data_IF_239888552779
#
_entry.id   IF_239888552779
#
_cell.length_a   1.000
_cell.length_b   1.000
_cell.length_c   1.000
_cell.angle_alpha   90.00
_cell.angle_beta   90.00
_cell.angle_gamma   90.00
#
_symmetry.space_group_name_H-M   'P 1'
#
loop_
_entity.id
_entity.type
_entity.pdbx_description
1 polymer ?
#
# COMPACT_ATOMS: atom_id res chain seq x y z
N UNK A 1 23.24 10.19 5.48
CA UNK A 1 23.55 9.39 5.72
C UNK A 1 23.22 8.12 6.13
N UNK A 2 22.26 7.57 5.17
CA UNK A 2 21.57 6.22 5.84
C UNK A 2 22.27 4.73 5.27
N UNK A 3 23.07 4.22 5.60
CA UNK A 3 22.93 3.41 5.06
C UNK A 3 22.46 1.64 6.02
N UNK A 4 21.49 1.13 6.02
CA UNK A 4 21.37 0.24 6.61
C UNK A 4 20.55 -0.96 5.99
N UNK A 5 21.05 -0.95 5.30
CA UNK A 5 20.84 -2.38 3.80
C UNK A 5 22.26 -2.96 4.77
N UNK A 6 21.99 -3.83 5.48
CA UNK A 6 23.46 -5.18 5.11
C UNK A 6 23.00 -6.14 4.23
N UNK A 7 23.98 -6.49 3.27
CA UNK A 7 24.01 -7.93 2.51
C UNK A 7 24.78 -8.92 3.34
N UNK A 8 24.33 -9.82 3.38
CA UNK A 8 24.70 -11.43 3.92
C UNK A 8 25.91 -11.84 3.32
N UNK A 9 27.27 -11.90 3.85
CA UNK A 9 28.36 -12.59 3.84
C UNK A 9 28.15 -13.65 3.08
N UNK A 10 27.56 -14.43 3.55
CA UNK A 10 27.31 -15.89 2.18
C UNK A 10 25.95 -15.86 1.47
N UNK A 11 26.38 -15.99 0.26
CA UNK A 11 25.15 -16.52 -0.80
C UNK A 11 25.45 -17.72 -0.96
N UNK A 12 23.84 -17.83 -1.37
CA UNK A 12 23.25 -19.15 -1.80
C UNK A 12 23.03 -18.93 -2.66
N UNK A 13 23.90 -19.86 -3.73
CA UNK A 13 22.91 -20.13 -5.72
C UNK A 13 22.31 -20.15 -5.71
N UNK A 14 21.80 -21.05 -5.71
CA UNK A 14 20.42 -21.60 -5.52
C UNK A 14 19.26 -20.52 -5.46
N UNK A 15 19.61 -19.54 -4.71
CA UNK A 15 18.93 -18.48 -3.82
C UNK A 15 18.89 -16.88 -5.42
N UNK A 16 20.03 -17.02 -5.92
CA UNK A 16 20.52 -15.77 -6.94
C UNK A 16 19.19 -15.77 -8.04
N UNK A 17 18.38 -16.47 -8.22
CA UNK A 17 17.26 -15.68 -9.28
C UNK A 17 16.42 -14.95 -8.59
N UNK A 18 16.55 -14.79 -7.57
CA UNK A 18 15.12 -14.00 -6.54
C UNK A 18 16.12 -13.05 -5.85
N UNK A 19 17.11 -13.13 -5.30
CA UNK A 19 17.66 -12.15 -4.09
C UNK A 19 18.88 -11.64 -5.00
N UNK A 20 19.04 -12.22 -6.35
CA UNK A 20 20.10 -11.33 -6.64
C UNK A 20 19.95 -10.19 -7.44
N UNK A 21 18.51 -10.58 -7.94
CA UNK A 21 17.64 -9.65 -8.75
C UNK A 21 17.21 -8.50 -7.96
N UNK A 22 16.56 -9.04 -6.88
CA UNK A 22 16.09 -7.62 -5.16
C UNK A 22 17.26 -7.13 -5.12
N UNK A 23 19.12 -7.84 -4.93
CA UNK A 23 19.52 -6.72 -3.98
C UNK A 23 20.20 -5.64 -4.84
N UNK A 24 20.02 -6.04 -6.81
CA UNK A 24 20.23 -5.14 -7.70
C UNK A 24 19.23 -4.19 -7.91
N UNK A 25 18.43 -4.21 -7.27
CA UNK A 25 17.27 -3.34 -7.74
C UNK A 25 17.14 -2.17 -6.86
N UNK A 26 17.21 -3.40 -5.69
CA UNK A 26 17.33 -2.01 -3.99
C UNK A 26 19.12 -1.20 -4.44
N UNK A 27 20.52 -1.57 -4.57
CA UNK A 27 21.59 -0.83 -4.99
C UNK A 27 21.17 0.23 -6.28
N UNK A 28 20.79 0.09 -6.92
CA UNK A 28 19.92 0.83 -7.97
C UNK A 28 19.38 1.93 -7.42
N UNK A 29 18.03 1.75 -6.38
CA UNK A 29 17.20 2.67 -6.10
C UNK A 29 17.98 3.44 -4.98
N UNK A 30 18.76 3.12 -3.84
CA UNK A 30 19.65 3.66 -3.45
C UNK A 30 19.91 4.88 -3.63
N UNK A 31 19.55 6.41 -2.52
CA UNK A 31 19.36 7.21 -3.23
C UNK A 31 18.77 8.24 -4.44
N UNK A 32 17.79 6.83 -5.31
CA UNK A 32 17.50 7.74 -6.28
C UNK A 32 15.44 7.39 -5.76
N UNK A 33 15.10 7.12 -4.76
CA UNK A 33 13.63 7.10 -4.08
C UNK A 33 12.96 8.29 -4.98
N UNK A 34 12.33 8.05 -5.11
CA UNK A 34 10.94 9.58 -5.85
C UNK A 34 10.50 10.52 -4.56
N UNK A 35 10.52 10.01 -3.31
CA UNK A 35 10.22 10.69 -2.14
C UNK A 35 11.61 11.09 -0.96
N UNK A 36 10.62 12.15 -0.56
CA UNK A 36 11.48 13.43 0.20
C UNK A 36 11.48 12.79 1.81
N UNK A 37 12.03 12.24 2.11
CA UNK A 37 11.77 11.66 3.65
C UNK A 37 12.10 12.62 4.49
N UNK A 38 11.78 14.01 4.80
CA UNK A 38 12.02 15.39 5.57
C UNK A 38 10.81 15.67 4.94
N UNK A 39 9.93 15.47 3.91
CA UNK A 39 9.13 16.12 3.75
C UNK A 39 7.83 14.86 4.16
N UNK A 40 8.05 13.80 4.49
CA UNK A 40 7.53 12.63 4.87
C UNK A 40 7.51 13.04 6.35
N UNK A 41 8.14 12.73 7.00
CA UNK A 41 8.00 13.64 8.51
C UNK A 41 7.09 14.84 8.99
N UNK A 42 7.42 15.60 7.79
CA UNK A 42 6.59 16.62 8.18
C UNK A 42 5.15 16.57 8.33
N UNK A 43 4.66 15.35 6.96
CA UNK A 43 3.68 15.27 6.96
C UNK A 43 2.63 14.32 7.89
N UNK A 44 3.50 13.38 8.24
CA UNK A 44 3.30 12.91 9.53
C UNK A 44 2.82 13.54 10.66
N UNK A 45 3.89 14.64 11.40
CA UNK A 45 3.57 15.45 12.34
C UNK A 45 2.59 15.78 11.62
N UNK A 46 2.43 16.43 10.90
CA UNK A 46 0.67 17.23 10.46
C UNK A 46 -0.33 16.20 10.65
N UNK A 47 -0.43 14.98 10.41
CA UNK A 47 -1.68 14.37 10.69
C UNK A 47 -1.85 14.19 11.97
N UNK A 48 -0.87 13.60 12.86
CA UNK A 48 -1.23 13.45 14.20
C UNK A 48 -1.65 14.57 15.01
N UNK A 49 -1.25 15.70 14.41
CA UNK A 49 -1.61 17.05 15.14
C UNK A 49 -3.34 17.45 14.66
N UNK A 50 -3.68 16.95 13.60
CA UNK A 50 -4.71 17.34 13.08
C UNK A 50 -6.02 17.04 14.35
N UNK A 51 -7.01 17.72 13.99
CA UNK A 51 -8.02 16.84 14.98
C UNK A 51 -9.10 15.83 14.85
N UNK A 52 -8.57 15.35 13.56
CA UNK A 52 -9.51 13.82 12.99
C UNK A 52 -8.37 13.10 12.56
N UNK A 53 -7.37 12.42 12.46
CA UNK A 53 -6.40 11.73 12.04
C UNK A 53 -7.09 10.61 11.57
N UNK A 54 -6.54 10.60 10.21
CA UNK A 54 -6.69 9.03 9.70
C UNK A 54 -6.09 8.06 10.16
N UNK A 55 -6.85 7.19 10.02
CA UNK A 55 -6.24 5.31 10.54
C UNK A 55 -4.88 4.80 9.39
N UNK A 56 -4.89 5.66 8.43
CA UNK A 56 -3.80 5.34 7.33
C UNK A 56 -3.75 6.85 6.18
N UNK A 57 -2.61 6.65 6.29
CA UNK A 57 -1.52 8.05 5.64
C UNK A 57 -1.08 7.46 4.18
N UNK A 58 -1.40 7.68 2.86
CA UNK A 58 0.02 7.63 2.25
C UNK A 58 0.69 8.63 1.50
N UNK A 59 2.02 8.41 1.42
CA UNK A 59 3.17 9.00 1.23
C UNK A 59 3.57 9.02 -0.18
N UNK A 60 3.82 9.63 -0.82
CA UNK A 60 4.71 9.94 -2.12
C UNK A 60 3.42 9.07 -3.06
N UNK A 61 3.59 9.96 -4.34
CA UNK A 61 2.56 9.86 -5.42
C UNK A 61 2.03 8.34 -5.93
N UNK A 62 3.43 7.21 -5.94
CA UNK A 62 3.29 6.22 -6.39
C UNK A 62 2.05 5.37 -5.48
N UNK A 63 2.16 5.52 -3.78
CA UNK A 63 1.41 5.03 -2.93
C UNK A 63 0.03 5.47 -3.42
N UNK A 64 -0.44 6.64 -3.15
CA UNK A 64 -1.33 7.34 -3.74
C UNK A 64 -2.27 6.86 -5.14
N UNK A 65 -1.36 6.74 -6.37
CA UNK A 65 -1.90 6.42 -7.42
C UNK A 65 -1.53 4.56 -7.57
N UNK A 66 -1.01 3.59 -6.04
CA UNK A 66 -1.51 1.93 -6.42
C UNK A 66 -2.59 1.81 -5.35
N UNK A 67 -3.30 3.06 -4.43
CA UNK A 67 -3.99 2.71 -3.87
C UNK A 67 -5.34 2.94 -4.44
N UNK A 68 -5.32 4.43 -5.04
CA UNK A 68 -6.57 4.40 -6.33
C UNK A 68 -6.70 3.16 -7.19
N UNK A 69 -5.82 2.59 -7.62
CA UNK A 69 -5.67 1.40 -8.53
C UNK A 69 -6.56 0.40 -7.69
N UNK A 70 -6.30 0.03 -6.33
CA UNK A 70 -7.31 -1.24 -5.63
C UNK A 70 -7.89 -0.43 -5.69
N UNK A 71 -8.74 0.56 -4.96
CA UNK A 71 -9.89 0.69 -5.09
C UNK A 71 -10.73 1.05 -6.01
N UNK A 72 -9.95 1.24 -7.40
CA UNK A 72 -11.31 1.21 -8.66
C UNK A 72 -11.09 -0.35 -8.86
N UNK A 73 -10.38 -1.44 -8.89
CA UNK A 73 -10.56 -2.87 -9.31
C UNK A 73 -11.62 -3.44 -8.40
N UNK A 74 -11.24 -3.55 -7.05
CA UNK A 74 -12.11 -3.68 -5.80
C UNK A 74 -13.63 -3.29 -6.48
N UNK A 75 -14.49 -1.82 -6.64
CA UNK A 75 -15.46 -0.87 -6.98
C UNK A 75 -15.88 -1.96 -7.99
N UNK A 76 -15.23 -2.08 -8.95
CA UNK A 76 -15.14 -2.68 -10.69
C UNK A 76 -15.81 -4.01 -10.48
N UNK A 77 -14.70 -4.66 -9.58
CA UNK A 77 -15.71 -6.12 -9.23
C UNK A 77 -16.94 -6.11 -8.58
N UNK A 78 -17.04 -5.39 -7.43
CA UNK A 78 -18.51 -5.30 -6.55
C UNK A 78 -19.05 -4.82 -7.49
N UNK A 79 -18.96 -4.09 -8.68
CA UNK A 79 -19.81 -3.52 -9.11
C UNK A 79 -20.74 -4.39 -10.28
N UNK A 80 -19.70 -5.12 -10.98
CA UNK A 80 -20.11 -6.59 -11.66
C UNK A 80 -21.01 -7.68 -11.14
N UNK A 81 -20.82 -7.73 -10.32
CA UNK A 81 -21.52 -8.37 -9.11
C UNK A 81 -22.27 -8.23 -8.20
N UNK A 82 -22.53 -7.37 -8.39
CA UNK A 82 -23.84 -6.43 -7.27
C UNK A 82 -24.79 -7.33 -6.81
N UNK A 83 -25.85 -7.62 -8.26
CA UNK A 83 -26.98 -8.11 -8.26
C UNK A 83 -26.96 -9.36 -8.04
N UNK A 84 -25.97 -10.38 -8.25
CA UNK A 84 -25.62 -12.15 -7.44
C UNK A 84 -25.42 -11.52 -5.95
N UNK A 85 -25.10 -10.82 -5.99
CA UNK A 85 -24.46 -11.07 -4.45
C UNK A 85 -25.37 -10.13 -3.41
N UNK A 86 -26.50 -9.12 -4.13
CA UNK A 86 -27.72 -8.78 -3.32
C UNK A 86 -28.68 -9.46 -2.83
N UNK A 87 -28.83 -10.71 -4.20
CA UNK A 87 -29.66 -11.39 -4.23
C UNK A 87 -29.60 -12.62 -3.22
N UNK A 88 -28.54 -12.70 -2.72
CA UNK A 88 -28.28 -14.02 -1.45
C UNK A 88 -29.43 -13.63 -0.54
N UNK A 89 -29.68 -12.40 -0.32
CA UNK A 89 -30.62 -12.27 1.13
C UNK A 89 -31.92 -13.54 1.29
N UNK A 90 -32.65 -13.64 2.29
CA UNK A 90 -33.48 -13.83 2.27
C UNK A 90 -34.82 -13.14 2.26
N UNK A 91 -35.82 -13.65 1.64
CA UNK A 91 -36.72 -12.86 1.51
C UNK A 91 -37.78 -12.38 2.92
N UNK A 92 -37.32 -10.86 2.99
CA UNK A 92 -37.85 -10.28 3.57
C UNK A 92 -36.95 -9.98 5.41
N UNK A 93 -35.35 -10.09 4.53
CA UNK A 93 -34.52 -9.56 5.38
C UNK A 93 -33.95 -8.07 5.20
N UNK A 94 -34.41 -7.72 6.10
CA UNK A 94 -33.84 -5.98 6.13
C UNK A 94 -32.27 -6.25 6.25
N UNK A 95 -31.40 -4.96 5.52
CA UNK A 95 -30.05 -5.19 5.64
C UNK A 95 -29.79 -3.72 6.40
N UNK A 96 -29.22 -4.17 7.61
CA UNK A 96 -28.72 -2.77 8.44
C UNK A 96 -26.93 -2.61 8.02
N UNK A 97 -27.59 -1.58 7.59
CA UNK A 97 -25.74 -0.49 6.89
C UNK A 97 -25.11 -0.82 8.22
N UNK A 98 -24.15 -1.75 8.32
CA UNK A 98 -22.66 -1.87 9.30
C UNK A 98 -22.23 -0.25 9.59
N UNK A 99 -21.69 0.69 10.20
CA UNK A 99 -20.79 1.80 10.19
C UNK A 99 -21.30 2.80 9.76
N UNK A 100 -22.39 3.67 10.43
CA UNK A 100 -22.08 5.26 11.05
C UNK A 100 -21.24 5.87 11.89
#
# INVERSE_FOLDING_TARGET
NGRSLAVPDQTIEEYAPVSGEFLKWMEQMDGKQPGDPAKAAEAMIRVVESDNPPLRLALGADAVSAIEAKLKSVQQELDAWRDVSVNTAFEGAEASTIGG
#
